data_IF_358035708292
#
_entry.id   IF_358035708292
#
_cell.length_a   1.000
_cell.length_b   1.000
_cell.length_c   1.000
_cell.angle_alpha   90.00
_cell.angle_beta   90.00
_cell.angle_gamma   90.00
#
_symmetry.space_group_name_H-M   'P 1'
#
loop_
_entity.id
_entity.type
_entity.pdbx_description
1 polymer ?
#
# COMPACT_ATOMS: atom_id res chain seq x y z
N UNK A 1 84.41 -12.20 -29.62
CA UNK A 1 84.02 -11.09 -29.82
C UNK A 1 83.43 -10.39 -31.13
N UNK A 2 82.49 -9.98 -29.72
CA UNK A 2 81.78 -9.21 -29.88
C UNK A 2 81.24 -8.38 -31.00
N UNK A 3 80.23 -8.07 -30.77
CA UNK A 3 78.88 -7.47 -31.56
C UNK A 3 78.88 -5.77 -31.29
N UNK A 4 78.46 -5.07 -32.55
CA UNK A 4 78.28 -3.54 -32.29
C UNK A 4 77.08 -3.43 -31.87
N UNK A 5 77.16 -1.66 -31.51
CA UNK A 5 75.94 -1.29 -31.08
C UNK A 5 75.28 -0.33 -32.77
N UNK A 6 73.02 -0.03 -32.16
CA UNK A 6 73.56 1.22 -32.09
C UNK A 6 71.86 1.46 -32.69
N UNK A 7 70.77 1.67 -31.95
CA UNK A 7 69.68 2.33 -31.96
C UNK A 7 68.41 2.12 -32.69
N UNK A 8 67.43 1.91 -32.59
CA UNK A 8 66.13 2.83 -32.89
C UNK A 8 64.75 1.96 -31.79
N UNK A 9 64.29 3.41 -31.95
CA UNK A 9 62.83 3.98 -31.28
C UNK A 9 61.74 2.49 -31.49
N UNK A 10 61.63 3.37 -29.91
CA UNK A 10 59.94 2.30 -29.01
C UNK A 10 58.76 3.41 -29.30
N UNK A 11 57.68 2.30 -29.57
CA UNK A 11 56.25 2.94 -29.63
C UNK A 11 55.63 2.59 -28.41
N UNK A 12 54.47 3.43 -28.12
CA UNK A 12 53.59 3.23 -26.81
C UNK A 12 52.48 3.17 -27.99
N UNK A 13 51.40 1.84 -28.60
CA UNK A 13 49.79 1.56 -27.15
C UNK A 13 49.20 2.15 -27.66
N UNK A 14 48.35 1.82 -28.25
CA UNK A 14 46.93 1.78 -28.56
C UNK A 14 46.13 1.50 -26.89
N UNK A 15 44.84 1.85 -26.73
CA UNK A 15 44.27 1.23 -25.78
C UNK A 15 42.88 1.88 -25.65
N UNK A 16 42.03 1.06 -26.41
CA UNK A 16 40.35 1.06 -26.77
C UNK A 16 39.87 0.54 -25.39
N UNK A 17 39.17 1.39 -25.20
CA UNK A 17 38.25 0.87 -23.64
C UNK A 17 37.02 -0.13 -23.92
N UNK A 18 36.58 -1.00 -23.71
CA UNK A 18 35.86 -2.08 -23.69
C UNK A 18 35.10 -2.28 -22.02
N UNK A 19 34.02 -1.74 -22.24
CA UNK A 19 33.14 -2.58 -21.31
C UNK A 19 33.09 -3.16 -19.64
N UNK A 20 32.72 -2.25 -18.78
CA UNK A 20 32.75 -2.63 -17.46
C UNK A 20 31.29 -2.95 -17.17
N UNK A 21 31.05 -4.52 -17.15
CA UNK A 21 30.31 -4.84 -17.02
C UNK A 21 30.40 -5.32 -15.26
N UNK A 22 29.42 -4.92 -14.58
CA UNK A 22 29.11 -4.60 -13.00
C UNK A 22 28.80 -6.10 -12.73
N UNK A 23 29.82 -7.15 -12.23
CA UNK A 23 29.33 -8.55 -12.19
C UNK A 23 28.92 -8.04 -10.18
N UNK A 24 28.34 -8.64 -10.13
CA UNK A 24 27.38 -8.89 -8.43
C UNK A 24 28.31 -9.82 -7.86
N UNK A 25 28.65 -9.85 -6.20
CA UNK A 25 28.87 -11.14 -5.45
C UNK A 25 28.48 -11.95 -4.92
N UNK A 26 28.28 -12.83 -5.55
CA UNK A 26 28.43 -14.51 -5.71
C UNK A 26 28.66 -15.45 -5.08
N UNK A 27 28.97 -15.43 -3.82
CA UNK A 27 30.01 -15.76 -3.50
C UNK A 27 29.91 -17.47 -2.68
N UNK A 28 29.30 -18.58 -3.72
CA UNK A 28 29.27 -19.74 -3.07
C UNK A 28 30.74 -20.49 -3.21
N UNK A 29 31.25 -20.46 -1.99
CA UNK A 29 32.14 -21.45 -1.48
C UNK A 29 31.60 -23.20 -1.23
N UNK A 30 31.90 -23.59 -2.29
CA UNK A 30 32.27 -25.54 -1.92
C UNK A 30 33.12 -25.81 -0.75
N UNK A 31 32.54 -26.09 0.33
CA UNK A 31 33.61 -26.82 1.15
C UNK A 31 32.70 -28.26 2.05
N UNK A 32 33.72 -29.22 1.45
CA UNK A 32 32.95 -31.10 1.71
C UNK A 32 32.93 -30.87 3.04
N UNK A 33 32.08 -30.93 4.25
CA UNK A 33 32.06 -30.96 5.42
C UNK A 33 30.77 -30.88 5.97
N UNK A 34 30.19 -32.68 6.34
CA UNK A 34 29.24 -32.82 7.59
C UNK A 34 28.14 -31.69 7.70
N UNK A 35 26.96 -32.23 7.37
CA UNK A 35 25.89 -31.48 7.56
C UNK A 35 25.59 -32.39 8.68
N UNK A 36 25.72 -31.76 10.06
CA UNK A 36 25.19 -32.43 11.41
C UNK A 36 23.97 -31.61 11.85
N UNK A 37 23.09 -32.35 11.65
CA UNK A 37 21.50 -31.77 11.29
C UNK A 37 21.35 -31.76 13.36
N UNK A 38 21.44 -30.79 13.72
CA UNK A 38 21.07 -30.85 15.38
C UNK A 38 19.42 -30.77 15.10
N UNK A 39 18.53 -31.88 15.20
CA UNK A 39 17.47 -31.66 15.89
C UNK A 39 17.60 -31.91 16.87
N UNK A 40 16.83 -30.13 17.37
CA UNK A 40 16.96 -30.30 18.80
C UNK A 40 15.61 -30.96 18.66
N UNK A 41 15.00 -32.26 19.25
CA UNK A 41 13.89 -32.36 19.98
C UNK A 41 13.17 -31.90 20.81
N UNK A 42 12.38 -31.16 21.14
CA UNK A 42 11.44 -30.64 22.03
C UNK A 42 10.11 -31.57 21.52
N UNK A 43 9.91 -32.76 22.28
CA UNK A 43 8.73 -33.40 22.55
C UNK A 43 8.63 -33.02 24.15
N UNK A 44 7.09 -32.95 24.70
CA UNK A 44 6.82 -33.08 26.06
C UNK A 44 6.82 -31.72 26.05
N UNK A 45 5.39 -31.14 26.38
CA UNK A 45 3.94 -31.09 26.47
C UNK A 45 3.26 -30.92 28.00
N UNK A 46 2.01 -30.41 27.41
CA UNK A 46 1.17 -29.71 28.27
C UNK A 46 -0.22 -29.63 27.61
N UNK A 47 -0.98 -30.55 28.08
CA UNK A 47 -2.73 -30.55 28.15
C UNK A 47 -2.81 -29.51 29.23
N UNK A 48 -3.47 -28.71 28.65
CA UNK A 48 -4.36 -27.83 29.95
C UNK A 48 -5.70 -26.99 29.39
N UNK A 49 -6.73 -26.93 29.42
CA UNK A 49 -7.60 -26.44 29.89
C UNK A 49 -7.83 -24.52 28.43
N UNK A 50 -8.93 -24.83 27.92
CA UNK A 50 -10.73 -24.56 28.49
C UNK A 50 -11.32 -24.59 27.45
N UNK A 51 -12.72 -26.23 27.99
CA UNK A 51 -13.96 -25.90 27.16
C UNK A 51 -14.56 -24.94 27.37
N UNK A 52 -15.22 -24.27 26.77
CA UNK A 52 -16.90 -23.93 26.88
C UNK A 52 -17.21 -22.75 25.00
N UNK A 53 -18.01 -23.24 24.44
CA UNK A 53 -18.50 -22.54 23.46
C UNK A 53 -18.87 -23.86 22.26
N UNK A 54 -20.44 -23.74 21.73
CA UNK A 54 -21.51 -22.98 22.26
C UNK A 54 -22.16 -24.20 21.72
N UNK A 55 -23.58 -24.17 22.77
CA UNK A 55 -24.44 -24.77 22.27
C UNK A 55 -25.34 -23.84 22.16
N UNK A 56 -26.18 -24.14 20.55
CA UNK A 56 -27.55 -23.97 20.47
C UNK A 56 -27.92 -24.34 19.31
N UNK A 57 -28.16 -25.12 18.97
CA UNK A 57 -28.98 -26.08 17.14
C UNK A 57 -30.43 -26.10 17.40
N UNK A 58 -31.18 -25.82 16.86
CA UNK A 58 -32.66 -26.51 16.86
C UNK A 58 -33.89 -26.21 17.41
N UNK A 59 -34.40 -25.02 17.52
CA UNK A 59 -36.17 -24.96 17.37
C UNK A 59 -36.82 -24.51 16.09
N UNK A 60 -36.88 -25.06 15.69
CA UNK A 60 -38.24 -24.53 14.65
C UNK A 60 -39.55 -25.35 14.78
N UNK A 61 -40.50 -24.84 15.49
CA UNK A 61 -42.05 -24.99 15.85
C UNK A 61 -42.66 -23.82 14.91
N UNK A 62 -43.26 -24.36 13.66
CA UNK A 62 -44.50 -23.93 12.96
C UNK A 62 -45.81 -23.78 14.00
N UNK A 63 -46.07 -22.69 13.72
CA UNK A 63 -47.47 -22.92 14.59
C UNK A 63 -48.16 -21.94 13.23
N UNK A 64 -48.84 -22.14 12.16
CA UNK A 64 -50.10 -22.05 11.70
C UNK A 64 -51.56 -22.07 12.47
N UNK A 65 -51.99 -21.41 12.71
CA UNK A 65 -53.70 -21.48 12.70
C UNK A 65 -54.28 -19.85 13.05
N UNK A 66 -55.62 -19.33 12.31
CA UNK A 66 -56.29 -18.23 12.17
C UNK A 66 -56.22 -17.00 11.40
N UNK A 67 -57.10 -16.76 10.54
CA UNK A 67 -58.29 -17.52 10.22
C UNK A 67 -59.03 -15.87 10.86
N UNK A 68 -59.17 -14.72 10.19
CA UNK A 68 -60.83 -13.98 10.33
C UNK A 68 -60.27 -12.57 9.44
N UNK A 69 -61.30 -12.10 8.93
CA UNK A 69 -61.72 -11.61 7.60
C UNK A 69 -61.32 -10.05 7.41
N UNK A 70 -61.22 -10.22 5.85
CA UNK A 70 -62.37 -8.50 4.86
C UNK A 70 -62.06 -7.22 5.56
N UNK A 71 -61.43 -6.49 4.71
CA UNK A 71 -62.03 -5.59 4.10
C UNK A 71 -61.33 -4.66 3.29
N UNK A 72 -62.58 -4.78 1.71
CA UNK A 72 -62.05 -3.81 0.64
C UNK A 72 -61.73 -2.63 1.46
N UNK A 73 -60.98 -1.99 0.16
CA UNK A 73 -61.21 -0.18 0.26
C UNK A 73 -60.11 0.11 -0.88
N UNK A 74 -60.67 -0.35 -2.07
CA UNK A 74 -61.05 1.20 -2.76
C UNK A 74 -59.61 2.37 -2.85
N UNK A 75 -59.18 2.07 -4.59
CA UNK A 75 -58.37 2.98 -4.56
C UNK A 75 -58.94 4.39 -5.02
N UNK A 76 -58.65 5.62 -4.68
CA UNK A 76 -58.87 6.80 -5.20
C UNK A 76 -57.93 6.92 -6.47
N UNK A 77 -58.75 8.22 -7.15
CA UNK A 77 -58.21 8.61 -8.60
C UNK A 77 -57.18 9.32 -8.53
N UNK A 78 -55.99 9.35 -9.95
CA UNK A 78 -55.30 10.43 -10.56
C UNK A 78 -55.83 11.67 -10.57
N UNK A 79 -55.18 12.71 -9.43
CA UNK A 79 -55.18 14.47 -9.63
C UNK A 79 -54.29 14.62 -10.23
N UNK A 80 -54.46 15.10 -11.65
CA UNK A 80 -52.95 15.95 -12.44
C UNK A 80 -52.65 17.50 -11.73
N UNK A 81 -51.33 17.21 -11.07
CA UNK A 81 -51.10 18.60 -10.33
C UNK A 81 -49.89 19.08 -11.30
N UNK A 82 -50.49 20.28 -11.84
CA UNK A 82 -49.36 21.20 -12.30
C UNK A 82 -48.44 21.55 -11.45
N UNK A 83 -46.70 21.76 -11.92
CA UNK A 83 -45.70 21.12 -11.37
C UNK A 83 -45.46 22.89 -10.65
N UNK A 84 -45.13 23.36 -9.48
CA UNK A 84 -44.92 24.50 -8.78
C UNK A 84 -43.40 24.45 -9.16
N UNK A 85 -42.89 25.51 -9.74
CA UNK A 85 -41.47 25.93 -9.66
C UNK A 85 -40.20 25.97 -8.54
N UNK A 86 -39.46 24.96 -8.49
CA UNK A 86 -38.61 24.60 -7.56
C UNK A 86 -37.62 26.03 -7.02
N UNK A 87 -38.13 25.90 -5.89
CA UNK A 87 -37.13 26.94 -5.07
C UNK A 87 -35.37 26.66 -5.71
N UNK A 88 -34.61 27.50 -6.17
CA UNK A 88 -33.27 27.46 -6.53
C UNK A 88 -32.38 27.03 -5.75
N UNK A 89 -32.00 25.49 -6.31
CA UNK A 89 -31.64 24.91 -5.59
C UNK A 89 -29.65 26.09 -5.49
N UNK A 90 -29.38 26.52 -4.99
CA UNK A 90 -28.09 27.09 -4.48
C UNK A 90 -26.30 26.24 -4.85
N UNK A 91 -25.76 26.43 -5.44
CA UNK A 91 -24.77 25.45 -5.38
C UNK A 91 -23.72 25.50 -4.67
N UNK A 92 -23.99 25.41 -3.20
CA UNK A 92 -23.18 25.77 -2.20
C UNK A 92 -23.26 24.52 -1.38
N UNK A 93 -21.89 24.09 -1.05
CA UNK A 93 -21.31 22.87 -0.44
C UNK A 93 -21.68 22.01 -0.40
N UNK A 94 -21.41 21.00 -1.62
CA UNK A 94 -20.62 19.69 -1.77
C UNK A 94 -20.17 18.82 -0.89
N UNK A 95 -20.61 18.61 0.52
CA UNK A 95 -20.50 17.97 1.88
C UNK A 95 -18.99 16.81 1.36
N UNK A 96 -17.83 17.17 1.79
CA UNK A 96 -16.93 16.38 1.68
C UNK A 96 -17.35 15.06 2.06
N UNK A 97 -17.14 13.75 1.10
CA UNK A 97 -17.66 12.28 0.80
C UNK A 97 -16.70 12.05 2.27
N UNK A 98 -17.16 11.60 3.50
CA UNK A 98 -16.35 10.99 4.14
C UNK A 98 -15.69 9.69 3.91
N UNK A 99 -16.03 9.00 2.59
CA UNK A 99 -15.58 8.28 2.31
C UNK A 99 -13.84 8.45 1.73
N UNK A 100 -14.11 9.97 1.62
CA UNK A 100 -12.60 10.27 0.80
C UNK A 100 -11.49 11.09 1.84
N UNK A 101 -10.26 10.37 2.14
CA UNK A 101 -9.40 10.57 3.17
C UNK A 101 -8.44 11.66 2.05
N UNK A 102 -8.09 12.89 2.32
CA UNK A 102 -7.25 13.48 1.44
C UNK A 102 -6.43 14.73 2.43
N UNK A 103 -5.28 14.64 1.86
CA UNK A 103 -4.27 15.76 2.31
C UNK A 103 -3.11 15.25 2.20
N UNK A 104 -1.50 15.84 2.68
CA UNK A 104 -0.57 14.97 2.82
C UNK A 104 -0.30 14.22 3.47
N UNK A 105 0.16 12.90 3.09
CA UNK A 105 0.59 11.87 3.62
C UNK A 105 2.00 12.11 4.54
N UNK A 106 1.82 12.04 5.92
CA UNK A 106 3.27 12.17 6.74
C UNK A 106 3.76 11.03 7.11
N UNK A 107 4.69 10.89 7.51
CA UNK A 107 5.46 9.65 8.01
C UNK A 107 5.76 9.82 9.60
N UNK A 108 5.48 8.93 10.28
CA UNK A 108 5.24 8.91 11.65
C UNK A 108 6.87 9.14 12.04
N UNK A 109 7.76 8.42 11.19
CA UNK A 109 9.08 8.10 12.26
C UNK A 109 10.02 9.75 11.44
N UNK A 110 9.46 10.26 10.44
CA UNK A 110 10.49 11.09 9.45
C UNK A 110 9.72 12.50 10.04
N UNK A 111 8.63 12.54 10.43
CA UNK A 111 7.63 13.57 10.06
C UNK A 111 7.36 14.29 8.28
N UNK A 112 7.88 13.49 7.29
CA UNK A 112 8.03 14.40 6.50
C UNK A 112 7.10 13.15 5.71
N UNK A 113 6.49 14.51 4.24
CA UNK A 113 5.54 13.78 3.59
C UNK A 113 5.70 13.31 2.22
N UNK A 114 4.90 12.31 2.19
CA UNK A 114 5.16 11.58 0.78
C UNK A 114 5.13 12.93 -0.36
N UNK A 115 6.16 12.42 -1.13
CA UNK A 115 5.99 13.32 -2.50
C UNK A 115 6.47 12.48 -3.98
N UNK A 116 5.82 12.97 -5.12
CA UNK A 116 6.13 12.87 -6.66
C UNK A 116 5.91 14.09 -7.27
N UNK A 117 6.66 14.49 -8.11
CA UNK A 117 6.63 16.06 -8.74
C UNK A 117 6.66 15.52 -10.25
N UNK A 118 6.76 14.11 -10.60
CA UNK A 118 6.68 14.25 -12.00
C UNK A 118 4.90 13.50 -12.20
N UNK A 119 4.62 13.61 -13.35
CA UNK A 119 3.68 12.83 -14.07
C UNK A 119 3.69 11.74 -14.24
N UNK A 120 4.75 11.20 -14.66
CA UNK A 120 4.93 9.90 -15.67
C UNK A 120 4.95 8.46 -14.43
N UNK A 121 4.57 7.27 -15.36
CA UNK A 121 4.47 6.31 -14.68
C UNK A 121 5.95 5.95 -14.52
N UNK A 122 6.24 5.12 -13.53
CA UNK A 122 7.40 4.04 -12.78
C UNK A 122 8.33 5.02 -12.05
N UNK A 123 7.67 6.56 -12.12
CA UNK A 123 8.71 7.23 -10.38
C UNK A 123 7.97 6.70 -9.68
N UNK A 124 9.03 6.81 -8.39
CA UNK A 124 9.10 6.31 -7.41
C UNK A 124 9.09 7.35 -6.08
N UNK A 125 7.76 7.79 -5.16
CA UNK A 125 7.79 8.26 -4.50
C UNK A 125 8.50 9.05 -3.45
N UNK A 126 9.05 9.94 -3.24
CA UNK A 126 9.83 9.93 -1.96
C UNK A 126 9.55 10.97 -0.71
N UNK A 127 10.02 11.40 0.14
CA UNK A 127 9.62 11.80 1.40
C UNK A 127 10.33 13.19 1.11
N UNK A 128 9.49 14.25 1.31
CA UNK A 128 9.98 15.41 1.43
C UNK A 128 9.55 16.44 2.45
N UNK A 129 9.99 17.27 2.76
CA UNK A 129 9.07 18.49 3.70
C UNK A 129 7.60 18.41 3.05
N UNK A 130 6.90 18.95 4.13
CA UNK A 130 5.74 18.64 4.20
C UNK A 130 5.14 20.51 3.45
N UNK A 131 4.38 20.67 2.37
CA UNK A 131 3.76 21.81 1.73
C UNK A 131 2.58 21.72 1.10
N UNK A 132 1.57 22.18 1.07
CA UNK A 132 0.18 22.50 0.35
C UNK A 132 0.52 22.26 -0.59
N UNK A 133 1.86 21.73 -2.15
CA UNK A 133 1.73 21.43 -3.28
C UNK A 133 1.06 20.39 -3.37
N UNK A 134 0.45 20.00 -4.75
CA UNK A 134 -0.55 19.20 -5.45
C UNK A 134 0.52 17.90 -5.26
N UNK A 135 2.08 17.99 -5.74
CA UNK A 135 2.66 17.05 -5.67
C UNK A 135 2.86 16.47 -4.95
N UNK A 136 2.71 16.53 -3.77
CA UNK A 136 2.57 15.97 -1.76
C UNK A 136 1.18 15.97 -1.27
N UNK A 137 -0.21 16.70 -2.22
CA UNK A 137 -1.44 16.10 -1.45
C UNK A 137 -1.86 14.43 -2.12
N UNK A 138 -2.25 14.09 -1.43
CA UNK A 138 -2.81 12.69 -1.53
C UNK A 138 -4.44 12.49 -1.30
N UNK A 139 -5.01 11.34 -2.04
CA UNK A 139 -5.76 10.77 -1.79
C UNK A 139 -6.52 9.41 -1.51
N UNK A 140 -6.84 9.11 -0.45
CA UNK A 140 -7.36 7.83 -0.50
C UNK A 140 -8.84 7.18 -0.76
N UNK A 141 -8.65 7.18 -2.34
CA UNK A 141 -10.18 6.93 -2.64
C UNK A 141 -10.56 5.14 -2.40
N UNK A 142 -11.76 5.22 -1.38
CA UNK A 142 -12.67 4.23 -1.24
C UNK A 142 -13.16 3.61 -2.61
N UNK A 143 -12.74 1.80 -2.86
CA UNK A 143 -13.37 1.27 -3.80
C UNK A 143 -14.22 0.32 -3.63
N UNK A 144 -14.91 0.00 -4.90
CA UNK A 144 -16.35 -0.64 -4.92
C UNK A 144 -16.94 -1.41 -3.41
N UNK A 145 -15.33 -2.38 -2.98
CA UNK A 145 -15.44 -3.01 -2.30
C UNK A 145 -15.33 -2.59 -0.83
N UNK A 146 -15.54 -1.21 -0.79
CA UNK A 146 -16.07 -0.25 0.52
C UNK A 146 -14.53 -0.54 1.35
N UNK A 147 -14.12 -1.79 1.40
CA UNK A 147 -12.57 -1.59 2.30
C UNK A 147 -11.66 -1.60 2.09
N UNK A 148 -10.93 -1.39 0.84
CA UNK A 148 -9.81 -0.81 0.36
C UNK A 148 -9.74 0.60 -0.30
N UNK A 149 -8.44 1.06 -0.57
CA UNK A 149 -8.09 1.95 -0.81
C UNK A 149 -7.59 1.98 -2.34
N UNK A 150 -7.43 3.33 -2.93
CA UNK A 150 -6.48 3.28 -3.86
C UNK A 150 -5.26 4.86 -3.20
N UNK A 151 -4.24 4.88 -3.07
CA UNK A 151 -3.37 6.09 -2.82
C UNK A 151 -3.06 6.79 -4.19
N UNK A 152 -3.70 8.16 -4.53
CA UNK A 152 -4.01 8.88 -5.83
C UNK A 152 -2.73 10.20 -5.42
N UNK A 153 -2.10 10.78 -6.45
CA UNK A 153 -1.54 11.78 -6.30
C UNK A 153 -2.10 12.88 -6.71
N UNK A 154 -2.67 13.92 -5.96
CA UNK A 154 -2.73 15.26 -6.47
C UNK A 154 -2.82 16.02 -7.62
N UNK A 155 -1.89 16.39 -8.01
CA UNK A 155 -0.51 16.34 -9.06
C UNK A 155 -0.53 15.59 -10.34
N UNK A 156 -0.48 14.05 -10.10
CA UNK A 156 -0.52 12.91 -11.53
C UNK A 156 -1.59 12.48 -11.77
N UNK A 157 -2.98 12.67 -11.07
CA UNK A 157 -4.07 11.36 -10.35
C UNK A 157 -3.31 10.31 -10.65
N UNK A 158 -2.41 10.09 -10.70
CA UNK A 158 -2.13 8.55 -10.58
C UNK A 158 -1.79 7.73 -9.36
N UNK A 159 -1.46 6.16 -9.05
CA UNK A 159 -2.08 5.62 -7.94
C UNK A 159 -0.92 4.91 -7.63
N UNK A 160 -0.62 4.94 -6.45
CA UNK A 160 0.71 4.14 -6.06
C UNK A 160 0.33 2.70 -6.13
N UNK A 161 1.58 2.24 -6.47
CA UNK A 161 1.15 0.84 -6.83
C UNK A 161 2.79 0.05 -6.07
N UNK A 162 2.47 -1.37 -5.91
CA UNK A 162 3.71 -1.90 -5.10
C UNK A 162 3.28 -3.57 -5.87
N UNK A 163 4.48 -4.20 -6.17
CA UNK A 163 4.69 -5.54 -7.13
C UNK A 163 5.54 -6.63 -6.25
N UNK A 164 5.51 -7.58 -6.71
CA UNK A 164 6.71 -8.71 -6.56
C UNK A 164 6.96 -8.69 -4.47
N UNK A 165 7.55 -9.99 -4.28
CA UNK A 165 7.08 -10.65 -3.05
C UNK A 165 8.38 -9.66 -2.47
N UNK A 166 9.43 -9.02 -2.99
CA UNK A 166 10.28 -8.79 -2.31
C UNK A 166 10.31 -7.75 -1.18
N UNK A 167 10.94 -7.51 -0.05
CA UNK A 167 11.66 -6.59 0.61
C UNK A 167 12.09 -5.38 -0.35
N UNK A 168 11.71 -4.54 0.41
CA UNK A 168 12.91 -2.81 -0.03
C UNK A 168 12.49 -2.93 -1.64
N UNK A 169 11.40 -3.39 -2.88
CA UNK A 169 10.84 -3.45 -3.72
C UNK A 169 10.24 -2.16 -3.92
N UNK A 170 10.51 -0.71 -4.73
CA UNK A 170 10.44 0.21 -4.99
C UNK A 170 8.61 0.02 -4.92
N UNK A 171 8.06 1.36 -4.48
CA UNK A 171 6.49 1.23 -4.34
C UNK A 171 6.82 2.66 -5.66
N UNK A 172 5.56 2.64 -6.68
CA UNK A 172 5.89 3.29 -8.19
C UNK A 172 4.21 4.03 -8.28
N UNK A 173 4.36 5.23 -8.52
CA UNK A 173 3.09 5.58 -9.05
C UNK A 173 3.03 4.88 -10.76
N UNK A 174 1.81 4.82 -10.97
CA UNK A 174 1.45 4.17 -12.19
C UNK A 174 -0.20 4.77 -12.32
N UNK A 175 -0.64 4.75 -13.76
CA UNK A 175 -2.49 4.88 -13.68
C UNK A 175 -2.95 3.78 -12.83
N UNK A 176 -3.83 4.22 -12.61
CA UNK A 176 -5.01 3.95 -11.65
C UNK A 176 -5.90 2.87 -12.41
N UNK A 177 -5.28 2.39 -13.61
CA UNK A 177 -5.81 1.56 -14.34
C UNK A 177 -5.08 0.03 -14.67
N UNK A 178 -6.32 -1.38 -14.38
CA UNK A 178 -5.13 -2.47 -14.93
C UNK A 178 -5.10 -3.41 -13.43
N UNK A 179 -4.22 -4.36 -13.12
CA UNK A 179 -4.76 -5.30 -11.92
C UNK A 179 -4.60 -4.57 -10.75
N UNK A 180 -5.77 -4.76 -9.72
CA UNK A 180 -5.96 -4.20 -8.58
C UNK A 180 -5.48 -4.34 -7.63
N UNK A 181 -4.57 -5.79 -7.27
CA UNK A 181 -4.02 -6.48 -6.16
C UNK A 181 -2.91 -5.13 -5.87
N UNK A 182 -2.02 -4.93 -6.70
CA UNK A 182 -0.75 -4.36 -5.95
C UNK A 182 -1.07 -2.60 -5.85
N UNK A 183 -2.10 -1.85 -5.85
CA UNK A 183 -2.64 -0.62 -6.20
C UNK A 183 -3.98 -0.19 -5.22
N UNK A 184 -4.75 -1.37 -4.38
CA UNK A 184 -4.95 -1.64 -3.53
C UNK A 184 -4.77 -1.35 -1.93
N UNK A 185 -4.95 -0.82 -1.32
CA UNK A 185 -4.32 -0.51 -0.36
C UNK A 185 -5.58 -1.18 1.02
N UNK A 186 -5.55 -1.89 2.05
CA UNK A 186 -5.88 -1.86 3.40
C UNK A 186 -4.98 -0.69 4.31
N UNK A 187 -5.99 -0.28 5.20
CA UNK A 187 -5.81 0.75 6.05
C UNK A 187 -5.72 -0.03 7.40
N UNK A 188 -4.56 -0.51 8.01
CA UNK A 188 -4.13 -1.19 9.27
C UNK A 188 -4.23 -0.33 9.88
N UNK A 189 -5.53 0.49 10.86
CA UNK A 189 -5.45 1.34 11.82
C UNK A 189 -4.94 1.43 13.22
N UNK A 190 -3.92 2.10 13.56
CA UNK A 190 -2.83 1.90 15.20
C UNK A 190 -4.05 1.85 16.25
N UNK A 191 -3.44 1.59 17.41
CA UNK A 191 -4.10 1.85 18.81
C UNK A 191 -3.21 2.13 20.03
N UNK A 192 -3.79 2.72 20.90
CA UNK A 192 -2.41 3.31 22.03
C UNK A 192 -2.03 4.38 21.36
N UNK A 193 -0.74 4.72 21.18
CA UNK A 193 0.53 5.51 20.58
C UNK A 193 0.31 6.36 19.42
N UNK A 194 -0.74 5.41 18.61
CA UNK A 194 0.05 5.08 17.06
C UNK A 194 -2.22 5.18 17.02
N UNK A 195 -2.96 5.36 17.99
CA UNK A 195 -4.23 6.72 17.27
C UNK A 195 -4.36 7.77 16.37
N UNK A 196 -4.92 6.91 15.56
CA UNK A 196 -4.97 8.34 14.69
C UNK A 196 -3.97 8.30 12.92
N UNK A 197 -3.02 6.91 13.55
CA UNK A 197 -2.06 6.46 12.22
C UNK A 197 -2.53 5.51 11.57
N UNK A 198 -1.80 5.05 10.54
CA UNK A 198 -2.34 3.91 9.49
C UNK A 198 -1.48 3.36 9.14
N UNK A 199 -1.18 1.92 8.61
CA UNK A 199 -0.20 1.48 7.85
C UNK A 199 -1.35 0.99 5.97
N UNK A 200 -0.48 0.99 5.10
CA UNK A 200 -1.14 0.70 4.20
C UNK A 200 -0.71 -0.47 3.95
N UNK A 201 -1.09 -1.40 4.10
CA UNK A 201 -1.16 -2.74 3.50
C UNK A 201 -1.91 -3.34 2.31
N UNK A 202 -0.90 -3.27 1.47
CA UNK A 202 -1.06 -3.84 -0.14
C UNK A 202 -1.23 -5.14 -0.16
N UNK A 203 -2.98 -5.38 -0.20
CA UNK A 203 -4.17 -6.61 -0.73
C UNK A 203 -3.08 -7.25 -2.05
N UNK A 204 -2.35 -7.20 -2.56
CA UNK A 204 -1.61 -8.22 -3.62
C UNK A 204 -0.64 -8.97 -2.96
N UNK A 205 0.19 -8.19 -1.98
CA UNK A 205 1.33 -9.00 -1.63
C UNK A 205 1.33 -9.03 0.25
N UNK A 206 0.15 -8.23 1.04
CA UNK A 206 0.21 -8.36 2.35
C UNK A 206 1.37 -7.57 2.94
N UNK A 207 2.21 -6.95 2.04
CA UNK A 207 3.70 -5.87 2.57
C UNK A 207 2.81 -4.28 2.62
N UNK A 208 3.72 -3.94 3.81
CA UNK A 208 3.08 -2.73 4.01
C UNK A 208 4.16 -1.40 3.40
N UNK A 209 3.64 -0.02 2.98
CA UNK A 209 4.26 1.32 2.48
C UNK A 209 5.39 1.90 3.40
N UNK A 210 6.60 1.84 3.65
CA UNK A 210 7.90 1.97 4.45
C UNK A 210 8.20 3.31 3.47
N UNK A 211 8.97 4.37 4.43
CA UNK A 211 10.49 4.89 3.76
C UNK A 211 10.89 4.75 5.07
N UNK A 212 12.48 4.42 4.95
CA UNK A 212 13.12 4.18 5.78
C UNK A 212 14.18 5.56 5.72
N UNK A 213 14.69 6.11 7.19
CA UNK A 213 15.27 6.88 7.41
C UNK A 213 14.53 8.04 7.43
N UNK A 214 15.34 9.40 8.15
CA UNK A 214 14.75 10.40 8.31
C UNK A 214 15.36 12.07 7.28
N UNK A 215 15.80 11.79 6.50
CA UNK A 215 16.00 12.55 5.33
C UNK A 215 15.17 12.80 4.54
N UNK A 216 15.62 13.63 3.74
CA UNK A 216 14.28 14.42 2.36
C UNK A 216 14.93 13.15 1.39
N UNK A 217 14.01 13.19 0.34
CA UNK A 217 14.61 12.23 -1.10
C UNK A 217 14.48 10.66 -0.68
N UNK A 218 14.04 9.96 0.44
CA UNK A 218 14.06 8.68 0.78
C UNK A 218 13.17 7.88 0.02
N UNK A 219 13.30 7.12 -0.91
CA UNK A 219 12.23 6.47 -1.61
C UNK A 219 11.22 5.34 -0.43
N UNK A 220 9.78 5.59 -1.53
CA UNK A 220 9.08 4.76 -0.99
C UNK A 220 9.27 3.23 -1.56
N UNK A 221 9.11 2.76 -0.36
CA UNK A 221 9.40 1.09 -0.95
C UNK A 221 8.18 0.23 -0.15
N UNK A 222 8.20 -1.45 -0.20
CA UNK A 222 7.15 -2.40 0.25
C UNK A 222 7.75 -2.98 1.46
N UNK A 223 7.63 -3.06 2.29
CA UNK A 223 8.14 -4.33 3.74
C UNK A 223 7.57 -4.88 3.92
N UNK A 224 7.91 -5.97 4.99
CA UNK A 224 6.65 -6.69 5.82
C UNK A 224 6.15 -6.19 6.66
N UNK A 225 4.59 -5.86 6.64
CA UNK A 225 4.25 -4.95 8.27
C UNK A 225 4.30 -5.47 9.50
N UNK A 226 5.29 -4.55 10.44
CA UNK A 226 5.36 -4.36 11.49
C UNK A 226 4.60 -3.02 12.12
N UNK A 227 4.50 -3.41 13.94
CA UNK A 227 3.96 -2.96 14.70
C UNK A 227 5.51 -2.27 15.33
N UNK A 228 6.46 -2.36 15.29
CA UNK A 228 7.92 -2.42 15.73
C UNK A 228 8.38 -1.09 15.11
N UNK A 229 8.06 -0.84 13.93
CA UNK A 229 8.67 0.65 13.23
C UNK A 229 8.38 1.59 13.01
N UNK A 230 8.36 2.63 13.33
CA UNK A 230 7.35 3.84 13.22
C UNK A 230 7.18 4.52 11.51
N UNK A 231 8.42 3.90 10.36
CA UNK A 231 8.62 4.43 9.31
C UNK A 231 7.81 3.76 8.64
N UNK A 232 6.95 2.96 8.83
CA UNK A 232 5.76 2.23 8.24
C UNK A 232 4.54 2.80 8.73
N UNK A 233 4.36 3.51 9.98
CA UNK A 233 2.70 4.47 9.96
C UNK A 233 2.75 5.75 9.54
N UNK A 234 1.31 6.23 9.18
CA UNK A 234 1.15 7.26 8.05
C UNK A 234 -0.10 8.18 9.09
N UNK A 235 -0.34 9.18 8.81
CA UNK A 235 -1.49 9.90 9.46
C UNK A 235 -1.30 10.52 8.21
N UNK A 236 -2.81 11.43 7.98
CA UNK A 236 -2.79 12.42 7.36
C UNK A 236 -3.42 13.75 7.73
N UNK A 237 -2.40 15.09 7.36
CA UNK A 237 -2.71 16.46 7.59
C UNK A 237 -3.29 17.28 6.67
N UNK A 238 -4.80 18.17 6.54
CA UNK A 238 -4.97 18.88 5.82
C UNK A 238 -3.99 19.22 4.93
#
# INVERSE_FOLDING_TARGET
MTGAESGKGERPRGGGSRGDAYHGPAGVQRGSGNLQVNFHEHRTGILSACAVALVCVATVVAVRLGGGPGTEATAPPSHTATPAPAPDRDPGTAGADPSVLSGRLVNDDSGLCLRVTGSEDGLVPVQDECTAAADRTWTLDRQDDGATRTLRNGHSARCVTVAGPENHAPARQLACTGPREGRRWELLWGTGRRAGHFALRSIGNGKCLVVQGRATGRPAAQVSCSDEFDDQWWHLTP
#
